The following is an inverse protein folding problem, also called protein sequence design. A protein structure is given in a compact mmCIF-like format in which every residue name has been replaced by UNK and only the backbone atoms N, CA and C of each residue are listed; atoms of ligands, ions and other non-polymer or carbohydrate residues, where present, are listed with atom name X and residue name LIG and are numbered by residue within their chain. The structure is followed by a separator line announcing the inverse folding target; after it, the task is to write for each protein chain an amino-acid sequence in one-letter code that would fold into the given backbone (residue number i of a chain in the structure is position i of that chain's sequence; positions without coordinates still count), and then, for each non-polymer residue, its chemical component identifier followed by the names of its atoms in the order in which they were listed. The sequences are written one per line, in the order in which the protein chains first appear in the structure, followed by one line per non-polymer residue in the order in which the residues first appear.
data_IF_185030690299
#
_entry.id   IF_185030690299
#
_cell.length_a   1.000
_cell.length_b   1.000
_cell.length_c   1.000
_cell.angle_alpha   90.00
_cell.angle_beta   90.00
_cell.angle_gamma   90.00
#
_symmetry.space_group_name_H-M   'P 1'
#
loop_
_entity.id
_entity.type
_entity.pdbx_description
1 polymer ?
#
# COMPACT_ATOMS: atom_id res chain seq x y z
N UNK A 1 -33.84 -17.30 -24.19
CA UNK A 1 -33.30 -16.95 -23.18
C UNK A 1 -32.79 -16.94 -23.04
N UNK A 2 -32.88 -16.44 -22.82
CA UNK A 2 -31.69 -16.46 -22.16
C UNK A 2 -31.40 -15.92 -22.07
N UNK A 3 -31.33 -16.06 -21.89
CA UNK A 3 -31.33 -15.64 -21.30
C UNK A 3 -30.18 -15.88 -20.95
N UNK A 4 -30.00 -15.82 -21.02
CA UNK A 4 -29.37 -15.85 -20.11
C UNK A 4 -28.73 -15.53 -19.91
N UNK A 5 -28.42 -15.61 -20.14
CA UNK A 5 -28.14 -15.14 -20.06
C UNK A 5 -27.53 -14.76 -19.68
N UNK A 6 -28.40 -15.06 -19.63
CA UNK A 6 -27.60 -14.13 -19.09
C UNK A 6 -27.21 -14.50 -18.46
N UNK A 7 -27.17 -14.35 -18.18
CA UNK A 7 -26.73 -14.56 -17.51
C UNK A 7 -25.72 -14.43 -17.37
N UNK A 8 -25.20 -14.44 -17.38
CA UNK A 8 -24.43 -14.63 -16.84
C UNK A 8 -23.80 -13.86 -17.60
N UNK A 9 -24.15 -13.73 -17.73
CA UNK A 9 -23.24 -13.34 -17.72
C UNK A 9 -22.64 -11.73 -17.40
N UNK A 10 -22.70 -11.50 -18.08
CA UNK A 10 -22.54 -10.88 -16.84
C UNK A 10 -22.05 -10.48 -15.82
N UNK A 11 -21.73 -11.57 -15.23
CA UNK A 11 -21.49 -11.50 -14.00
C UNK A 11 -20.20 -11.33 -13.79
N UNK A 12 -19.46 -12.07 -14.78
CA UNK A 12 -18.38 -12.41 -14.32
C UNK A 12 -17.29 -11.39 -13.78
N UNK A 13 -17.51 -10.07 -13.94
CA UNK A 13 -16.12 -9.13 -14.25
C UNK A 13 -16.72 -8.91 -12.39
N UNK A 14 -17.77 -8.86 -11.72
CA UNK A 14 -18.07 -8.57 -10.83
C UNK A 14 -17.70 -9.64 -9.21
N UNK A 15 -17.32 -10.48 -10.72
CA UNK A 15 -16.84 -11.59 -9.29
C UNK A 15 -15.36 -12.16 -9.45
N UNK A 16 -14.44 -11.18 -9.97
CA UNK A 16 -13.24 -11.19 -10.39
C UNK A 16 -12.42 -10.56 -9.49
N UNK A 17 -12.13 -11.05 -8.29
CA UNK A 17 -11.37 -10.06 -7.48
C UNK A 17 -10.20 -9.36 -7.97
N UNK A 18 -10.34 -7.64 -7.60
CA UNK A 18 -9.26 -7.26 -7.75
C UNK A 18 -7.86 -7.27 -7.20
N UNK A 19 -6.35 -7.46 -7.65
CA UNK A 19 -5.79 -7.95 -7.11
C UNK A 19 -5.24 -6.79 -6.62
N UNK A 20 -4.69 -6.93 -5.20
CA UNK A 20 -4.16 -5.27 -4.25
C UNK A 20 -2.88 -5.13 -5.06
N UNK A 21 -2.61 -3.70 -5.45
CA UNK A 21 -1.44 -3.25 -5.56
C UNK A 21 -1.06 -2.28 -4.43
N UNK A 22 0.69 -2.77 -4.34
CA UNK A 22 1.21 -1.79 -2.82
C UNK A 22 2.51 -1.77 -3.80
N UNK A 23 2.60 -0.51 -3.17
CA UNK A 23 4.01 0.39 -3.92
C UNK A 23 5.06 0.74 -2.74
N UNK A 24 6.41 0.14 -3.03
CA UNK A 24 7.41 -0.03 -2.15
C UNK A 24 8.58 1.10 -2.56
N UNK A 25 8.64 2.22 -1.45
CA UNK A 25 9.63 2.96 -1.61
C UNK A 25 11.16 2.30 -0.42
N UNK A 26 12.00 1.95 -1.23
CA UNK A 26 13.07 1.37 -0.12
C UNK A 26 13.86 1.63 -0.84
N UNK A 27 14.90 1.98 -0.82
CA UNK A 27 16.41 1.95 -1.11
C UNK A 27 16.83 0.69 -1.18
N UNK A 28 16.79 -0.33 -0.14
CA UNK A 28 17.67 -1.25 0.43
C UNK A 28 16.87 -2.58 -0.26
N UNK A 29 17.42 -3.15 -1.57
CA UNK A 29 16.82 -4.07 -2.09
C UNK A 29 16.64 -5.21 -1.28
N UNK A 30 17.63 -5.74 -0.42
CA UNK A 30 17.39 -7.14 0.35
C UNK A 30 15.87 -6.58 1.61
N UNK A 31 15.51 -5.51 2.18
CA UNK A 31 14.45 -4.84 2.59
C UNK A 31 13.31 -4.99 1.73
N UNK A 32 13.34 -4.51 0.53
CA UNK A 32 12.51 -4.18 -0.12
C UNK A 32 11.74 -5.82 -0.43
N UNK A 33 13.05 -6.46 -0.77
CA UNK A 33 12.02 -8.21 -1.25
C UNK A 33 11.57 -8.92 0.16
N UNK A 34 12.27 -8.29 1.22
CA UNK A 34 11.47 -8.88 2.41
C UNK A 34 9.86 -8.50 2.67
N UNK A 35 9.82 -7.07 2.28
CA UNK A 35 8.46 -6.56 2.61
C UNK A 35 7.51 -6.80 1.52
N UNK A 36 8.13 -7.29 -0.24
CA UNK A 36 7.22 -7.47 -1.30
C UNK A 36 7.09 -9.48 -0.75
N UNK A 37 8.22 -10.07 -0.54
CA UNK A 37 7.49 -11.12 0.03
C UNK A 37 6.57 -11.55 1.02
N UNK A 38 6.51 -10.69 2.24
CA UNK A 38 6.02 -10.52 2.94
C UNK A 38 4.40 -10.34 2.17
N UNK A 39 4.50 -9.59 1.58
CA UNK A 39 3.13 -9.11 0.78
C UNK A 39 2.16 -10.46 -0.13
N UNK A 40 3.89 -11.08 -0.46
CA UNK A 40 3.26 -12.22 -1.42
C UNK A 40 2.55 -13.27 -0.55
N UNK A 41 3.03 -13.45 0.69
CA UNK A 41 2.06 -14.80 1.54
C UNK A 41 1.00 -14.36 1.76
N UNK A 42 -0.12 -13.22 2.06
CA UNK A 42 -0.90 -13.00 2.35
C UNK A 42 -2.05 -13.21 1.51
N UNK A 43 -1.55 -12.92 0.39
CA UNK A 43 -2.26 -13.41 -0.91
C UNK A 43 -1.54 -13.41 -2.39
N UNK A 44 -2.34 -13.16 -3.28
CA UNK A 44 -2.21 -12.70 -4.58
C UNK A 44 -1.71 -11.35 -4.60
N UNK A 45 -1.24 -10.43 -4.82
CA UNK A 45 -0.87 -9.35 -5.02
C UNK A 45 0.25 -8.66 -6.16
N UNK A 46 0.05 -7.48 -6.19
CA UNK A 46 0.91 -6.70 -7.59
C UNK A 46 1.58 -6.04 -6.80
N UNK A 47 3.43 -6.05 -6.76
CA UNK A 47 4.43 -5.05 -5.77
C UNK A 47 4.67 -4.49 -7.00
N UNK A 48 5.04 -3.22 -6.42
CA UNK A 48 6.10 -1.97 -7.10
C UNK A 48 6.62 -1.19 -6.43
N UNK A 49 8.07 -1.32 -6.79
CA UNK A 49 9.57 -0.94 -5.96
C UNK A 49 9.83 -0.25 -6.70
N UNK A 50 10.21 0.85 -5.83
CA UNK A 50 10.77 2.40 -5.91
C UNK A 50 11.69 2.90 -5.19
N UNK A 51 12.65 2.87 -5.83
CA UNK A 51 14.33 3.60 -5.33
C UNK A 51 13.87 5.24 -4.50
N UNK A 52 13.51 5.97 -5.41
CA UNK A 52 13.07 7.21 -5.25
C UNK A 52 12.06 7.67 -5.24
N UNK A 53 11.59 8.83 -4.04
CA UNK A 53 9.97 9.20 -4.14
C UNK A 53 9.49 9.87 -5.54
N UNK A 54 10.76 10.51 -6.03
CA UNK A 54 10.13 11.06 -7.70
C UNK A 54 9.18 10.20 -8.33
N UNK A 55 9.68 8.92 -8.34
CA UNK A 55 9.15 7.67 -9.07
C UNK A 55 7.84 7.59 -8.80
N UNK A 56 7.45 7.68 -7.81
CA UNK A 56 5.84 7.45 -7.27
C UNK A 56 4.59 8.33 -7.65
N UNK A 57 4.64 10.05 -8.05
CA UNK A 57 3.56 9.86 -8.91
C UNK A 57 3.32 9.16 -9.94
N UNK A 58 4.35 8.93 -10.78
CA UNK A 58 4.10 8.78 -12.20
C UNK A 58 2.70 7.10 -11.89
N UNK A 59 3.76 6.39 -11.27
CA UNK A 59 2.86 5.07 -10.77
C UNK A 59 1.39 5.38 -10.27
N UNK A 60 1.39 6.43 -9.49
CA UNK A 60 -0.02 6.62 -9.05
C UNK A 60 -1.35 7.07 -9.94
N UNK A 61 -0.40 7.81 -11.45
CA UNK A 61 -1.15 8.19 -12.71
C UNK A 61 -1.57 7.22 -13.18
N UNK A 62 -0.71 5.92 -13.56
CA UNK A 62 -0.85 4.59 -14.11
C UNK A 62 -1.84 3.54 -13.57
N UNK A 63 -1.86 3.51 -12.31
CA UNK A 63 -2.29 2.93 -11.57
C UNK A 63 -3.86 2.92 -11.19
N UNK A 64 -4.96 2.27 -11.48
CA UNK A 64 -6.22 3.08 -10.82
C UNK A 64 -6.36 2.72 -9.92
N UNK A 65 -5.67 1.88 -8.81
CA UNK A 65 -5.88 1.85 -7.27
C UNK A 65 -4.57 1.27 -6.85
N UNK A 66 -4.14 1.89 -6.36
CA UNK A 66 -3.14 1.26 -5.26
C UNK A 66 -3.36 1.22 -3.73
N UNK A 67 -3.31 0.26 -3.32
CA UNK A 67 -3.78 -0.35 -1.63
C UNK A 67 -3.04 0.01 -0.79
N UNK A 68 -2.19 0.40 -0.93
CA UNK A 68 -1.04 0.56 0.64
C UNK A 68 0.20 0.97 -0.21
N UNK A 69 0.51 1.95 0.21
CA UNK A 69 2.06 1.75 0.09
C UNK A 69 3.10 1.85 1.20
N UNK A 70 4.38 1.37 1.46
CA UNK A 70 5.32 1.34 2.42
C UNK A 70 6.56 2.54 2.05
N UNK A 71 6.56 3.11 2.55
CA UNK A 71 7.50 4.47 2.53
C UNK A 71 8.75 4.45 3.65
N UNK A 72 10.11 4.56 2.76
CA UNK A 72 11.06 4.57 4.09
C UNK A 72 11.45 6.02 3.76
N UNK A 73 10.41 6.70 4.23
CA UNK A 73 10.52 8.04 4.32
C UNK A 73 10.18 8.92 5.82
N UNK A 74 10.55 9.68 6.21
CA UNK A 74 10.14 10.14 7.90
C UNK A 74 8.64 11.43 7.02
N UNK A 75 7.79 11.16 8.12
CA UNK A 75 6.44 11.96 8.37
C UNK A 75 6.90 13.20 7.21
N UNK A 76 7.48 14.51 8.18
CA UNK A 76 7.55 15.37 7.63
C UNK A 76 8.12 15.54 5.92
N UNK A 77 8.96 14.26 5.91
CA UNK A 77 9.09 14.44 4.23
C UNK A 77 7.86 14.13 3.31
N UNK A 78 7.27 13.17 3.99
CA UNK A 78 6.02 12.88 3.20
C UNK A 78 5.04 14.37 3.14
N UNK A 79 4.91 14.89 4.25
CA UNK A 79 4.13 16.28 3.67
C UNK A 79 4.82 17.02 3.11
N UNK A 80 6.29 17.50 2.91
CA UNK A 80 6.71 18.21 2.53
C UNK A 80 6.75 18.21 0.79
N UNK A 81 6.65 16.91 0.75
CA UNK A 81 6.57 16.80 -0.81
C UNK A 81 4.84 16.34 -1.47
N UNK A 82 3.85 17.19 -0.62
CA UNK A 82 2.37 16.39 -0.83
C UNK A 82 2.27 15.30 -1.58
N UNK A 83 3.01 14.27 -0.96
CA UNK A 83 2.96 13.22 -1.05
C UNK A 83 1.95 12.65 -0.44
N UNK A 84 1.15 13.33 0.91
CA UNK A 84 -0.17 12.58 1.76
C UNK A 84 -1.37 12.87 0.54
N UNK A 85 -1.39 14.12 0.01
CA UNK A 85 -2.17 14.11 -0.59
C UNK A 85 -3.08 13.16 -2.03
N UNK A 86 -1.46 13.47 -2.54
CA UNK A 86 -1.54 12.31 -3.67
C UNK A 86 -2.17 11.30 -2.98
N UNK A 87 -1.73 10.28 -1.98
CA UNK A 87 -1.92 9.00 -1.90
C UNK A 87 -3.26 8.92 -1.28
N UNK A 88 -4.13 9.87 -0.79
CA UNK A 88 -5.28 10.12 -0.49
C UNK A 88 -6.04 10.11 -1.21
N UNK A 89 -5.75 10.65 -2.45
CA UNK A 89 -6.80 10.92 -3.53
C UNK A 89 -6.90 9.46 -4.31
N UNK A 90 -5.45 8.75 -4.12
CA UNK A 90 -6.22 7.31 -4.99
C UNK A 90 -6.43 5.95 -3.66
N UNK A 91 -6.89 6.95 -2.34
CA UNK A 91 -7.68 6.07 -1.18
C UNK A 91 -6.19 5.18 -0.84
N UNK A 92 -5.08 5.41 -1.13
CA UNK A 92 -3.89 4.65 -0.26
C UNK A 92 -3.63 4.38 0.66
N UNK A 93 -3.57 3.49 1.81
CA UNK A 93 -3.18 3.18 2.92
C UNK A 93 -1.60 3.82 2.97
N UNK A 94 -1.07 4.35 4.12
CA UNK A 94 0.00 4.61 4.03
C UNK A 94 0.65 3.72 5.19
N UNK A 95 1.74 3.49 5.16
CA UNK A 95 2.67 2.85 6.17
C UNK A 95 4.47 3.46 6.32
N UNK A 96 4.76 3.69 7.03
CA UNK A 96 6.19 3.98 7.46
C UNK A 96 7.25 3.05 8.10
N UNK A 97 8.50 3.48 7.14
CA UNK A 97 9.10 2.16 7.46
C UNK A 97 10.34 2.36 8.52
N UNK A 98 10.38 4.02 8.17
CA UNK A 98 11.30 4.56 9.16
C UNK A 98 10.50 5.95 10.20
N UNK A 99 11.70 6.24 11.04
CA UNK A 99 10.90 7.32 12.09
C UNK A 99 9.77 7.38 12.85
N UNK A 100 9.94 6.41 13.54
CA UNK A 100 9.40 5.52 14.76
C UNK A 100 9.00 6.58 16.01
N UNK A 101 9.96 7.50 15.83
CA UNK A 101 9.89 9.07 16.84
C UNK A 101 8.05 9.69 16.39
N UNK A 102 8.34 9.49 14.93
CA UNK A 102 6.65 9.93 14.87
C UNK A 102 5.72 9.17 14.33
N UNK A 103 5.62 8.03 14.94
CA UNK A 103 4.39 6.95 15.47
C UNK A 103 2.99 7.46 15.75
N UNK A 104 3.03 8.25 16.43
CA UNK A 104 2.02 8.80 16.87
C UNK A 104 1.29 9.62 16.38
N UNK A 105 1.98 10.73 16.02
CA UNK A 105 1.46 11.52 14.71
C UNK A 105 0.91 11.04 13.30
N UNK A 106 1.68 9.61 13.09
CA UNK A 106 1.46 8.84 11.96
C UNK A 106 0.37 8.45 12.49
N UNK A 107 -0.22 8.05 13.58
CA UNK A 107 -1.04 7.00 13.94
C UNK A 107 -2.48 8.17 13.91
N UNK A 108 -2.02 9.09 14.25
CA UNK A 108 -3.61 10.06 14.19
C UNK A 108 -3.56 10.56 12.98
N UNK A 109 -2.53 10.31 12.19
CA UNK A 109 -3.02 10.29 10.39
C UNK A 109 -3.98 9.17 10.28
N UNK A 110 -3.86 8.40 10.90
CA UNK A 110 -4.12 6.99 10.44
C UNK A 110 -3.20 6.02 9.51
N UNK A 111 -2.32 6.46 9.72
CA UNK A 111 -1.06 5.61 8.80
C UNK A 111 -0.50 4.87 10.22
N UNK A 112 0.04 3.67 9.35
CA UNK A 112 1.01 2.62 9.88
C UNK A 112 2.15 3.03 9.90
N UNK A 113 2.88 2.23 10.85
CA UNK A 113 3.96 1.99 11.09
C UNK A 113 5.07 0.84 11.23
N UNK A 114 5.84 0.51 10.49
CA UNK A 114 6.76 -1.02 10.91
C UNK A 114 8.18 -0.69 10.97
N UNK A 115 7.92 -0.61 12.10
CA UNK A 115 9.84 -0.66 12.48
C UNK A 115 10.71 -1.85 12.36
N UNK A 116 11.56 -1.54 12.19
CA UNK A 116 12.72 -2.44 11.82
C UNK A 116 13.61 -2.68 13.00
N UNK A 117 14.24 -4.36 13.06
CA UNK A 117 13.71 -5.07 12.02
C UNK A 117 12.57 -5.84 12.47
N UNK A 118 11.58 -5.91 11.19
CA UNK A 118 10.01 -6.43 11.17
C UNK A 118 9.99 -8.21 11.01
N UNK A 119 9.21 -8.68 11.52
CA UNK A 119 8.52 -9.96 10.90
C UNK A 119 7.53 -9.87 9.69
N UNK A 120 6.68 -11.20 9.27
CA UNK A 120 5.42 -11.31 8.45
C UNK A 120 4.33 -10.41 9.30
N UNK A 121 4.41 -11.24 10.46
CA UNK A 121 3.70 -10.97 11.50
C UNK A 121 3.45 -9.23 11.68
N UNK A 122 4.62 -8.76 11.92
CA UNK A 122 4.80 -7.26 12.20
C UNK A 122 3.78 -6.56 10.64
N UNK A 123 4.56 -6.59 9.72
CA UNK A 123 3.62 -6.35 8.66
C UNK A 123 2.15 -6.58 8.20
N UNK A 124 2.10 -7.73 8.50
CA UNK A 124 0.32 -7.71 8.41
C UNK A 124 -0.22 -7.33 9.14
N UNK A 125 0.25 -6.65 10.70
CA UNK A 125 -0.77 -6.39 11.99
C UNK A 125 -0.09 -4.58 11.32
N UNK A 126 0.32 -4.50 10.83
CA UNK A 126 0.56 -2.70 10.17
C UNK A 126 -0.19 -2.30 9.38
N UNK A 127 -0.48 -3.27 8.33
CA UNK A 127 -1.50 -3.35 7.34
C UNK A 127 -2.78 -2.93 7.64
N UNK A 128 -3.09 -4.20 8.03
CA UNK A 128 -4.03 -4.23 8.38
C UNK A 128 -4.67 -3.39 9.72
N UNK A 129 -4.26 -2.93 10.81
CA UNK A 129 -4.26 -2.16 11.28
C UNK A 129 -4.78 -0.57 10.98
N UNK A 130 -3.93 0.23 9.39
CA UNK A 130 -4.06 1.00 9.07
C UNK A 130 -5.00 1.05 8.07
N UNK A 131 -5.49 -0.19 8.04
CA UNK A 131 -7.07 -0.22 6.65
C UNK A 131 -7.85 -0.32 8.10
N UNK A 132 -8.44 -0.91 8.80
CA UNK A 132 -8.93 -0.19 10.29
C UNK A 132 -9.64 1.18 10.90
N UNK A 133 -8.14 1.09 11.05
CA UNK A 133 -8.15 2.80 11.40
C UNK A 133 -8.56 3.77 10.46
N UNK A 134 -9.08 3.56 9.01
CA UNK A 134 -9.40 3.93 8.35
C UNK A 134 -10.93 4.07 7.71
N UNK A 135 -11.43 2.98 8.42
CA UNK A 135 -12.71 2.69 8.24
C UNK A 135 -13.57 3.23 9.21
#
# INVERSE_FOLDING_TARGET
MPEIDLMNNAMPETTTPVMPVFLVLERDALIAEDIMGSLADMGPCRTIHVSDASEIPPYLSAEPVVSAVFLEMRLTQVLELGLDRRLAEHGAHVILTIGEDDAEHAQALGWGMLVRPFTDEMLREALMGTIERRR
#
